data_IF_649020985165
#
_entry.id   IF_649020985165
#
_cell.length_a   1.000
_cell.length_b   1.000
_cell.length_c   1.000
_cell.angle_alpha   90.00
_cell.angle_beta   90.00
_cell.angle_gamma   90.00
#
_symmetry.space_group_name_H-M   'P 1'
#
loop_
_entity.id
_entity.type
_entity.pdbx_description
1 polymer ?
#
# COMPACT_ATOMS: atom_id res chain seq x y z
N UNK A 1 14.28 23.27 -2.82
CA UNK A 1 14.30 22.63 -4.21
C UNK A 1 12.63 21.76 -4.07
N UNK A 2 12.54 21.68 -4.64
CA UNK A 2 11.59 20.37 -5.03
C UNK A 2 12.10 19.06 -4.76
N UNK A 3 11.54 18.02 -4.41
CA UNK A 3 11.98 16.58 -4.87
C UNK A 3 10.90 15.74 -5.15
N UNK A 4 10.77 15.17 -6.23
CA UNK A 4 9.76 14.48 -6.91
C UNK A 4 10.12 12.96 -6.66
N UNK A 5 9.16 12.35 -6.21
CA UNK A 5 8.84 11.06 -6.88
C UNK A 5 8.12 10.33 -7.87
N UNK A 6 8.99 9.89 -9.29
CA UNK A 6 8.50 9.79 -10.12
C UNK A 6 8.37 8.49 -10.30
N UNK A 7 7.56 7.43 -11.00
CA UNK A 7 7.18 6.56 -11.68
C UNK A 7 7.46 6.16 -13.01
N UNK A 8 7.73 5.39 -13.96
CA UNK A 8 7.57 5.82 -15.15
C UNK A 8 6.60 4.26 -15.57
N UNK A 9 5.64 4.43 -15.57
CA UNK A 9 4.64 3.24 -16.22
C UNK A 9 4.96 2.80 -17.62
N UNK A 10 5.26 3.82 -18.88
CA UNK A 10 6.06 3.54 -20.38
C UNK A 10 6.49 4.85 -20.77
N UNK A 11 6.39 4.35 -22.17
CA UNK A 11 7.33 5.46 -22.66
C UNK A 11 6.74 6.84 -22.77
N UNK A 12 5.52 6.94 -22.63
CA UNK A 12 4.53 7.82 -22.61
C UNK A 12 4.21 8.70 -21.26
N UNK A 13 3.64 7.81 -20.37
CA UNK A 13 3.49 7.96 -19.13
C UNK A 13 4.31 7.72 -17.64
N UNK A 14 3.78 8.95 -16.79
CA UNK A 14 4.72 8.63 -15.67
C UNK A 14 3.89 9.23 -14.43
N UNK A 15 4.09 8.99 -13.21
CA UNK A 15 3.19 8.97 -12.10
C UNK A 15 4.32 10.07 -11.59
N UNK A 16 3.76 11.11 -10.48
CA UNK A 16 4.79 11.98 -9.97
C UNK A 16 4.40 12.90 -8.51
N UNK A 17 5.09 12.13 -7.61
CA UNK A 17 4.74 13.23 -6.27
C UNK A 17 5.54 14.07 -5.99
N UNK A 18 5.47 15.15 -5.01
CA UNK A 18 6.11 15.92 -4.37
C UNK A 18 6.39 15.11 -3.23
N UNK A 19 7.42 15.18 -2.95
CA UNK A 19 8.34 14.59 -1.36
C UNK A 19 8.16 15.41 -0.83
N UNK A 20 8.14 15.61 0.87
CA UNK A 20 8.44 16.31 1.87
C UNK A 20 10.38 15.73 2.72
N UNK A 21 9.84 14.48 2.81
CA UNK A 21 11.27 13.53 2.94
C UNK A 21 11.17 11.95 2.90
N UNK A 22 12.04 11.31 2.77
CA UNK A 22 12.36 9.96 3.31
C UNK A 22 12.77 9.52 4.74
N UNK A 23 11.37 9.25 5.53
CA UNK A 23 11.56 8.73 6.55
C UNK A 23 12.00 7.46 6.89
N UNK A 24 12.25 6.81 5.80
CA UNK A 24 13.25 5.36 5.94
C UNK A 24 13.50 4.67 4.89
N UNK A 25 14.58 4.00 4.74
CA UNK A 25 14.94 2.75 3.26
C UNK A 25 15.71 2.22 3.95
N UNK A 26 15.70 1.02 3.00
CA UNK A 26 16.39 -0.05 3.84
C UNK A 26 16.52 -1.20 2.75
N UNK A 27 16.95 -2.35 2.76
CA UNK A 27 17.32 -3.20 1.64
C UNK A 27 17.79 -4.41 2.44
N UNK A 28 17.58 -5.58 1.24
CA UNK A 28 17.87 -6.50 1.35
C UNK A 28 17.91 -7.15 0.21
N UNK A 29 18.34 -8.69 0.24
CA UNK A 29 18.89 -9.40 -1.34
C UNK A 29 17.78 -9.87 -2.23
N UNK A 30 16.20 -9.27 -1.25
CA UNK A 30 15.46 -9.89 -2.22
C UNK A 30 14.84 -8.12 -2.49
N UNK A 31 14.48 -7.24 -1.93
CA UNK A 31 13.64 -5.94 -2.23
C UNK A 31 14.30 -4.61 -1.53
N UNK A 32 14.60 -3.29 -2.27
CA UNK A 32 14.26 -1.90 -1.50
C UNK A 32 13.16 -1.83 -0.70
N UNK A 33 12.99 -1.28 0.30
CA UNK A 33 11.93 -0.77 0.69
C UNK A 33 11.89 0.92 1.33
N UNK A 34 11.24 1.66 0.90
CA UNK A 34 11.01 3.03 1.70
C UNK A 34 10.12 3.42 1.87
N UNK A 35 10.01 4.28 2.85
CA UNK A 35 8.67 5.11 3.63
C UNK A 35 9.23 6.61 3.27
N UNK A 36 8.20 7.22 2.43
CA UNK A 36 8.25 8.87 1.87
C UNK A 36 7.44 9.56 2.38
N UNK A 37 7.55 10.38 3.39
CA UNK A 37 6.65 11.64 3.48
C UNK A 37 6.05 12.54 2.32
N UNK A 38 4.78 12.75 1.39
CA UNK A 38 4.52 13.18 0.40
C UNK A 38 3.48 14.45 0.61
N UNK A 39 3.32 15.25 0.10
CA UNK A 39 2.68 16.80 0.33
C UNK A 39 1.24 16.31 -0.34
N UNK A 40 0.87 15.56 -0.76
CA UNK A 40 -0.35 15.21 -1.04
C UNK A 40 -1.20 14.27 -0.62
N UNK A 41 -0.64 12.62 -0.94
CA UNK A 41 -0.57 11.44 -0.30
C UNK A 41 -0.71 10.85 1.14
N UNK A 42 0.62 11.58 2.12
CA UNK A 42 0.71 12.07 2.83
C UNK A 42 2.09 10.59 3.29
N UNK A 43 2.08 10.08 4.23
CA UNK A 43 3.03 9.09 4.14
C UNK A 43 2.93 7.60 3.16
N UNK A 44 4.28 7.01 2.49
CA UNK A 44 3.40 6.02 1.27
C UNK A 44 5.05 5.07 1.62
N UNK A 45 4.57 3.99 1.24
CA UNK A 45 5.07 2.53 0.92
C UNK A 45 5.84 2.31 -0.11
N UNK A 46 7.03 1.94 -0.77
CA UNK A 46 7.62 1.99 -1.96
C UNK A 46 8.05 0.46 -1.51
N UNK A 47 8.24 -0.10 -2.97
CA UNK A 47 8.98 -1.15 -2.64
C UNK A 47 9.43 -1.59 -4.17
N UNK A 48 11.00 -1.02 -4.33
CA UNK A 48 11.57 -1.62 -5.69
C UNK A 48 11.55 -0.05 -6.43
N UNK A 49 11.33 0.42 -5.59
CA UNK A 49 10.48 2.33 -6.36
C UNK A 49 9.38 2.42 -6.97
N UNK A 50 8.78 1.17 -6.62
CA UNK A 50 7.20 1.06 -6.91
C UNK A 50 5.89 1.68 -6.10
N UNK A 51 5.06 2.23 -5.94
CA UNK A 51 4.36 2.71 -5.41
C UNK A 51 3.37 1.63 -5.06
N UNK A 52 3.16 1.27 -3.55
CA UNK A 52 2.36 0.45 -2.94
C UNK A 52 1.22 0.97 -2.23
N UNK A 53 1.49 1.82 -1.34
CA UNK A 53 0.21 1.66 -0.76
C UNK A 53 0.53 3.38 0.02
N UNK A 54 -0.37 4.43 0.42
CA UNK A 54 0.13 5.58 1.01
C UNK A 54 -1.37 5.80 2.02
N UNK A 55 -1.08 6.83 3.08
CA UNK A 55 -2.29 7.14 3.99
C UNK A 55 -3.42 7.51 3.55
N UNK A 56 -3.34 8.28 2.04
CA UNK A 56 -4.89 8.52 2.08
C UNK A 56 -5.41 8.00 1.52
N UNK A 57 -5.36 6.60 0.94
CA UNK A 57 -5.86 6.55 -0.32
C UNK A 57 -5.69 4.45 0.26
N UNK A 58 -5.00 4.25 1.29
CA UNK A 58 -4.69 2.96 2.03
C UNK A 58 -5.94 1.70 2.05
N UNK A 59 -6.88 2.59 3.03
CA UNK A 59 -7.96 2.72 3.60
C UNK A 59 -8.61 1.64 2.31
N UNK A 60 -8.89 2.61 1.22
CA UNK A 60 -10.01 2.23 0.12
C UNK A 60 -9.11 0.84 -0.40
N UNK A 61 -8.17 1.00 -0.88
CA UNK A 61 -7.55 -0.02 -1.34
C UNK A 61 -7.65 -1.07 -0.82
N UNK A 62 -7.32 -1.24 0.56
CA UNK A 62 -7.26 -2.65 1.00
C UNK A 62 -9.06 -2.86 1.65
N UNK A 63 -10.06 -2.10 1.40
CA UNK A 63 -11.19 -2.60 1.62
C UNK A 63 -11.33 -2.90 0.18
N UNK A 64 -11.29 -2.85 -0.80
CA UNK A 64 -11.42 -2.96 -1.71
C UNK A 64 -11.13 -4.44 -2.55
N UNK A 65 -9.98 -5.14 -2.00
CA UNK A 65 -9.23 -6.55 -1.65
C UNK A 65 -10.12 -7.12 -1.01
N UNK A 66 -10.27 -6.73 0.29
CA UNK A 66 -11.38 -7.63 1.63
C UNK A 66 -12.69 -7.50 1.02
N UNK A 67 -13.34 -6.77 0.95
CA UNK A 67 -14.76 -6.32 0.74
C UNK A 67 -15.85 -7.51 0.00
N UNK A 68 -15.33 -7.57 -1.17
CA UNK A 68 -15.74 -8.62 -2.46
C UNK A 68 -15.99 -9.91 -2.16
N UNK A 69 -14.86 -10.33 -1.40
CA UNK A 69 -14.56 -11.85 -0.88
C UNK A 69 -15.34 -11.87 0.23
N UNK A 70 -15.59 -10.98 1.43
CA UNK A 70 -15.90 -11.45 2.76
C UNK A 70 -17.56 -11.29 2.40
N UNK A 71 -18.15 -10.00 1.61
CA UNK A 71 -19.30 -10.16 1.43
C UNK A 71 -20.06 -11.45 0.76
N UNK A 72 -19.30 -11.90 -0.23
CA UNK A 72 -19.84 -12.98 -0.90
C UNK A 72 -20.01 -14.04 -0.37
N UNK A 73 -18.83 -14.38 0.52
CA UNK A 73 -18.95 -15.73 1.01
C UNK A 73 -20.15 -16.42 2.20
N UNK A 74 -20.74 -16.94 1.62
CA UNK A 74 -21.80 -17.47 2.86
C UNK A 74 -21.24 -17.50 4.20
N UNK A 75 -19.89 -18.12 4.39
CA UNK A 75 -19.86 -18.23 6.11
C UNK A 75 -18.21 -17.91 5.99
N UNK A 76 -17.61 -17.14 6.73
CA UNK A 76 -16.11 -16.75 7.09
C UNK A 76 -15.52 -17.76 8.26
N UNK A 77 -15.20 -18.60 8.06
CA UNK A 77 -14.40 -19.48 8.69
C UNK A 77 -12.55 -19.18 9.08
N UNK A 78 -12.26 -18.93 8.03
CA UNK A 78 -10.88 -18.89 8.00
C UNK A 78 -10.48 -18.44 6.36
N UNK A 79 -9.32 -17.49 6.64
CA UNK A 79 -8.55 -16.41 5.80
C UNK A 79 -7.46 -16.55 6.09
N UNK A 80 -6.70 -16.67 4.61
CA UNK A 80 -5.50 -16.93 3.83
C UNK A 80 -5.44 -15.50 3.33
N UNK A 81 -4.01 -15.16 3.72
CA UNK A 81 -3.41 -13.67 3.37
C UNK A 81 -2.17 -14.24 2.35
N UNK A 82 -1.79 -13.92 1.29
CA UNK A 82 -0.85 -14.16 0.73
C UNK A 82 -0.26 -12.75 0.32
N UNK A 83 0.58 -12.55 1.39
CA UNK A 83 1.87 -11.09 1.45
C UNK A 83 1.51 -10.47 2.46
N UNK A 84 0.96 -9.27 2.08
CA UNK A 84 0.11 -8.30 3.16
C UNK A 84 1.35 -7.58 4.44
N UNK A 85 2.05 -7.83 4.47
CA UNK A 85 3.23 -6.97 4.99
C UNK A 85 2.69 -6.07 5.62
N UNK A 86 2.20 -5.26 5.32
CA UNK A 86 1.65 -3.50 5.99
C UNK A 86 0.93 -3.90 7.08
N UNK A 87 -0.17 -4.84 7.13
CA UNK A 87 -0.94 -5.26 7.62
C UNK A 87 -2.31 -4.82 7.49
N UNK A 88 -2.38 -4.07 6.19
CA UNK A 88 -3.74 -3.27 5.53
C UNK A 88 -5.27 -4.40 5.41
N UNK A 89 -4.77 -5.53 4.50
CA UNK A 89 -5.38 -6.32 4.34
C UNK A 89 -5.69 -7.34 5.86
N UNK A 90 -4.97 -7.42 6.44
CA UNK A 90 -5.46 -8.24 7.87
C UNK A 90 -6.27 -7.66 8.43
N UNK A 91 -6.23 -6.19 8.88
CA UNK A 91 -6.92 -4.76 9.68
C UNK A 91 -8.88 -5.19 8.79
N UNK A 92 -8.79 -5.38 8.09
CA UNK A 92 -9.88 -5.02 7.67
C UNK A 92 -10.37 -6.22 7.03
N UNK A 93 -9.79 -7.44 7.22
CA UNK A 93 -10.52 -8.95 7.45
C UNK A 93 -10.94 -8.76 8.99
N UNK A 94 -10.18 -8.33 9.67
CA UNK A 94 -10.87 -8.30 11.44
C UNK A 94 -11.76 -7.89 11.43
N UNK A 95 -12.40 -6.80 10.80
CA UNK A 95 -13.52 -6.22 11.06
C UNK A 95 -15.05 -7.16 10.53
N UNK A 96 -14.84 -8.55 10.21
CA UNK A 96 -15.85 -9.30 9.70
C UNK A 96 -16.46 -10.14 10.42
N UNK A 97 -14.93 -10.12 11.52
CA UNK A 97 -14.63 -11.02 13.00
C UNK A 97 -15.92 -11.00 13.73
N UNK A 98 -16.94 -11.57 13.58
CA UNK A 98 -18.02 -11.77 14.82
C UNK A 98 -17.66 -12.44 16.32
N UNK A 99 -18.00 -11.35 16.94
CA UNK A 99 -17.80 -11.63 18.45
C UNK A 99 -18.54 -12.74 18.81
#
# INVERSE_FOLDING_TARGET
MAVWYDEVLNENVRFGLRLKETLFMGENEYQTVSVVDTHEMGRALLIDDLWMTSERDEKGYHEMIVHPAMTTSPKIERVLIIGGGDGGTRDICAEFHSE
#
